data_IF_096532253922
#
_entry.id   IF_096532253922
#
_cell.length_a   1.000
_cell.length_b   1.000
_cell.length_c   1.000
_cell.angle_alpha   90.00
_cell.angle_beta   90.00
_cell.angle_gamma   90.00
#
_symmetry.space_group_name_H-M   'P 1'
#
loop_
_entity.id
_entity.type
_entity.pdbx_description
1 polymer ?
#
# COMPACT_ATOMS: atom_id res chain seq x y z
N UNK A 1 -12.88 -10.80 46.57
CA UNK A 1 -13.57 -10.69 45.45
C UNK A 1 -13.00 -9.23 44.96
N UNK A 2 -11.55 -10.00 44.08
CA UNK A 2 -10.40 -9.07 43.76
C UNK A 2 -10.58 -9.08 42.22
N UNK A 3 -11.33 -8.45 41.41
CA UNK A 3 -10.90 -8.59 40.15
C UNK A 3 -9.73 -8.21 39.89
N UNK A 4 -8.73 -8.66 39.07
CA UNK A 4 -7.41 -7.95 38.24
C UNK A 4 -8.15 -8.05 37.14
N UNK A 5 -7.48 -6.77 36.62
CA UNK A 5 -7.69 -6.05 34.82
C UNK A 5 -6.99 -7.17 34.80
N UNK A 6 -7.29 -7.57 33.36
CA UNK A 6 -6.58 -8.62 32.25
C UNK A 6 -5.76 -7.64 31.09
N UNK A 7 -4.96 -7.43 31.77
CA UNK A 7 -3.66 -6.86 30.95
C UNK A 7 -3.53 -7.54 29.85
N UNK A 8 -3.77 -8.21 28.94
CA UNK A 8 -3.72 -9.27 27.61
C UNK A 8 -4.04 -7.92 26.22
N UNK A 9 -2.99 -6.93 26.62
CA UNK A 9 -3.13 -6.31 25.00
C UNK A 9 -2.08 -6.87 24.71
N UNK A 10 -2.54 -8.20 24.02
CA UNK A 10 -1.48 -8.53 22.87
C UNK A 10 -1.22 -7.32 21.75
N UNK A 11 0.02 -6.90 21.98
CA UNK A 11 0.84 -5.62 20.44
C UNK A 11 0.56 -6.49 19.61
N UNK A 12 -0.28 -6.64 18.89
CA UNK A 12 -0.62 -7.14 17.47
C UNK A 12 0.15 -5.65 16.90
N UNK A 13 1.26 -6.11 15.92
CA UNK A 13 1.95 -5.31 15.47
C UNK A 13 0.97 -5.21 14.08
N UNK A 14 0.23 -4.08 13.74
CA UNK A 14 -0.83 -3.93 12.88
C UNK A 14 0.46 -4.20 11.56
N UNK A 15 -0.57 -4.73 10.63
CA UNK A 15 0.47 -6.09 9.36
C UNK A 15 0.49 -5.13 8.19
N UNK A 16 -0.43 -4.19 8.22
CA UNK A 16 -0.88 -2.92 7.43
C UNK A 16 -1.00 -1.35 8.39
N UNK A 17 0.34 -0.63 7.94
CA UNK A 17 0.04 0.94 8.82
C UNK A 17 0.05 2.24 7.47
N UNK A 18 -1.15 2.36 7.88
CA UNK A 18 -0.92 3.70 7.12
C UNK A 18 0.27 5.07 7.53
N UNK A 19 1.29 5.34 6.88
CA UNK A 19 1.99 6.22 7.19
C UNK A 19 1.19 7.71 6.72
N UNK A 20 0.71 7.70 5.85
CA UNK A 20 -0.27 8.78 5.10
C UNK A 20 -1.60 7.88 4.81
N UNK A 21 -2.41 7.92 5.71
CA UNK A 21 -4.24 7.10 5.40
C UNK A 21 -4.65 7.80 4.01
N UNK A 22 -4.81 8.00 3.21
CA UNK A 22 -5.87 7.92 2.01
C UNK A 22 -6.76 8.97 2.07
N UNK A 23 -7.10 9.79 1.25
CA UNK A 23 -8.53 11.08 1.11
C UNK A 23 -9.54 10.55 0.12
N UNK A 24 -10.21 11.15 0.40
CA UNK A 24 -10.93 11.02 -1.09
C UNK A 24 -11.10 11.54 -2.43
N UNK A 25 -9.67 12.47 -2.41
CA UNK A 25 -8.65 13.13 -3.41
C UNK A 25 -7.32 12.23 -3.95
N UNK A 26 -7.40 11.22 -2.96
CA UNK A 26 -6.16 10.26 -3.07
C UNK A 26 -6.36 9.76 -5.19
N UNK A 27 -5.56 10.01 -5.52
CA UNK A 27 -5.12 9.17 -6.94
C UNK A 27 -3.75 8.55 -7.23
N UNK A 28 -2.89 8.65 -5.89
CA UNK A 28 -1.93 7.28 -5.95
C UNK A 28 -1.56 7.12 -4.42
N UNK A 29 -1.38 5.86 -4.33
CA UNK A 29 -0.85 5.15 -3.10
C UNK A 29 0.54 4.32 -3.57
N UNK A 30 1.45 5.21 -2.82
CA UNK A 30 2.42 4.17 -2.54
C UNK A 30 2.71 2.99 -1.03
N UNK A 31 2.87 1.73 -1.68
CA UNK A 31 2.77 0.69 -0.89
C UNK A 31 4.54 0.31 -0.74
N UNK A 32 4.60 0.24 0.26
CA UNK A 32 6.18 0.06 0.67
C UNK A 32 6.43 -1.33 1.52
N UNK A 33 7.12 -2.38 1.45
CA UNK A 33 7.16 -3.82 2.21
C UNK A 33 8.14 -3.20 3.33
N UNK A 34 8.61 -4.06 4.27
CA UNK A 34 9.65 -3.89 5.47
C UNK A 34 11.05 -3.68 4.70
N UNK A 35 11.34 -4.29 3.57
CA UNK A 35 12.85 -4.32 3.16
C UNK A 35 12.96 -2.96 2.12
N UNK A 36 11.77 -2.35 1.93
CA UNK A 36 11.91 -0.96 1.53
C UNK A 36 11.74 0.48 2.61
N UNK A 37 10.35 0.05 3.65
CA UNK A 37 10.04 0.65 4.42
C UNK A 37 10.79 1.79 5.48
N UNK A 38 11.61 1.17 5.26
CA UNK A 38 12.48 1.66 6.58
C UNK A 38 13.17 3.57 6.09
N UNK A 39 13.72 3.57 4.92
CA UNK A 39 14.09 4.95 4.38
C UNK A 39 13.28 5.27 3.32
N UNK A 40 12.66 4.70 2.47
CA UNK A 40 11.31 5.17 1.29
C UNK A 40 10.77 5.94 2.18
N UNK A 41 9.86 4.88 3.07
CA UNK A 41 8.62 5.93 3.47
C UNK A 41 8.37 7.32 4.28
N UNK A 42 9.71 7.39 5.56
CA UNK A 42 9.69 8.77 5.20
C UNK A 42 10.27 9.51 5.00
N UNK A 43 11.18 9.26 3.90
CA UNK A 43 11.12 10.50 2.96
C UNK A 43 10.17 11.02 1.92
N UNK A 44 9.29 9.73 1.63
CA UNK A 44 8.04 9.74 0.71
C UNK A 44 7.19 10.92 1.32
N UNK A 45 6.90 10.45 2.84
CA UNK A 45 6.02 10.73 3.79
C UNK A 45 6.74 12.60 3.60
N UNK A 46 7.68 12.99 4.21
CA UNK A 46 8.41 14.20 4.20
C UNK A 46 7.65 15.19 3.17
N UNK A 47 8.35 14.36 1.97
CA UNK A 47 8.08 15.15 0.37
C UNK A 47 7.06 15.53 -0.07
N UNK A 48 5.74 14.69 0.38
CA UNK A 48 4.70 14.83 -0.52
C UNK A 48 3.63 14.89 0.42
N UNK A 49 4.11 15.65 1.86
CA UNK A 49 3.27 16.11 2.78
C UNK A 49 1.88 16.97 2.59
N UNK A 50 1.76 17.62 2.06
CA UNK A 50 0.96 18.56 1.77
C UNK A 50 -0.02 18.15 0.47
N UNK A 51 0.23 17.05 -0.31
CA UNK A 51 -0.04 16.40 -1.48
C UNK A 51 -1.79 15.79 -1.09
N UNK A 52 -2.84 15.81 -0.92
CA UNK A 52 -3.99 15.40 -0.47
C UNK A 52 -3.80 13.71 -1.79
N UNK A 53 -3.49 14.10 -3.02
CA UNK A 53 -3.63 12.75 -3.76
C UNK A 53 -2.63 11.66 -4.04
N UNK A 54 -2.14 12.05 -2.34
CA UNK A 54 -0.75 10.99 -2.26
C UNK A 54 -1.44 10.22 -0.78
N UNK A 55 -1.40 8.95 -0.65
CA UNK A 55 -1.36 7.97 0.66
C UNK A 55 -0.15 7.39 0.44
N UNK A 56 0.19 6.59 1.56
CA UNK A 56 1.26 6.01 2.01
C UNK A 56 0.77 4.86 3.12
N UNK A 57 1.40 3.62 2.57
CA UNK A 57 0.84 2.81 3.14
C UNK A 57 1.93 1.76 3.22
N UNK A 58 2.63 0.73 4.75
CA UNK A 58 3.69 0.71 4.73
C UNK A 58 3.34 -1.24 5.30
N UNK A 59 3.24 -2.12 4.76
CA UNK A 59 2.77 -3.58 5.01
C UNK A 59 3.97 -4.11 5.69
N UNK A 60 4.38 -4.70 6.88
CA UNK A 60 4.99 -5.32 7.73
C UNK A 60 5.46 -6.73 7.57
N UNK A 61 4.41 -7.58 7.42
CA UNK A 61 4.75 -9.24 6.93
C UNK A 61 3.38 -9.31 5.74
N UNK A 62 4.00 -9.13 4.31
CA UNK A 62 3.60 -9.28 3.53
C UNK A 62 3.09 -10.71 2.56
N UNK A 63 3.72 -11.42 3.20
CA UNK A 63 3.71 -13.12 3.31
C UNK A 63 2.56 -13.59 3.84
N UNK A 64 2.29 -13.44 5.41
CA UNK A 64 1.45 -13.60 6.31
C UNK A 64 0.07 -13.06 5.47
N UNK A 65 -0.27 -12.03 4.93
CA UNK A 65 -0.88 -11.44 4.61
C UNK A 65 -1.56 -11.47 3.18
N UNK A 66 -0.38 -12.11 2.11
CA UNK A 66 -0.87 -12.94 1.26
C UNK A 66 -1.69 -13.96 1.38
N UNK A 67 -1.03 -14.90 2.23
CA UNK A 67 -1.44 -16.53 2.72
C UNK A 67 -3.02 -16.34 2.89
N UNK A 68 -2.98 -14.89 3.79
CA UNK A 68 -4.66 -14.96 4.86
C UNK A 68 -5.69 -14.80 3.75
N UNK A 69 -4.98 -13.63 2.21
CA UNK A 69 -5.77 -13.30 1.35
C UNK A 69 -5.91 -14.20 0.06
N UNK A 70 -5.16 -15.05 -0.10
CA UNK A 70 -5.27 -16.77 -0.95
C UNK A 70 -6.50 -17.71 0.13
N UNK A 71 -5.77 -17.84 1.27
CA UNK A 71 -6.68 -19.05 1.62
C UNK A 71 -8.23 -18.50 1.78
N UNK A 72 -8.40 -17.05 2.24
CA UNK A 72 -9.86 -16.11 2.37
C UNK A 72 -10.20 -16.97 0.53
N UNK A 73 -9.75 -16.31 -0.51
CA UNK A 73 -10.29 -16.16 -1.97
C UNK A 73 -10.21 -17.72 -2.39
N UNK A 74 -9.68 -18.83 -1.97
CA UNK A 74 -10.21 -20.53 -2.47
C UNK A 74 -11.52 -20.89 -1.47
N UNK A 75 -11.66 -20.19 -0.31
CA UNK A 75 -12.53 -20.52 0.44
C UNK A 75 -13.78 -20.00 0.28
N UNK A 76 -14.04 -19.24 -0.70
CA UNK A 76 -15.53 -18.20 -1.56
C UNK A 76 -16.07 -19.34 -2.62
N UNK A 77 -16.44 -19.97 -2.08
CA UNK A 77 -17.36 -21.03 -3.42
C UNK A 77 -19.03 -20.80 -3.35
N UNK A 78 -19.05 -19.82 -3.28
CA UNK A 78 -20.49 -19.27 -3.21
C UNK A 78 -20.81 -18.08 -2.95
N UNK A 79 -22.02 -17.52 -3.82
CA UNK A 79 -22.50 -15.98 -3.60
C UNK A 79 -23.18 -15.27 -2.64
N UNK A 80 -22.10 -16.07 -1.08
CA UNK A 80 -22.67 -15.87 0.33
C UNK A 80 -21.26 -14.28 0.80
N UNK A 81 -21.60 -13.32 1.44
CA UNK A 81 -21.11 -11.85 1.84
C UNK A 81 -19.80 -12.87 2.73
N UNK A 82 -18.73 -12.65 2.09
CA UNK A 82 -17.44 -13.25 3.04
C UNK A 82 -16.68 -12.27 3.18
N UNK A 83 -16.72 -12.32 4.77
CA UNK A 83 -15.44 -11.35 5.61
C UNK A 83 -14.23 -10.94 4.68
N UNK A 84 -14.00 -9.83 4.87
CA UNK A 84 -13.08 -9.23 4.04
C UNK A 84 -11.89 -9.36 4.89
N UNK A 85 -10.73 -9.64 4.13
CA UNK A 85 -9.24 -10.15 4.64
C UNK A 85 -9.04 -8.23 5.34
N UNK A 86 -7.32 -8.35 6.40
CA UNK A 86 -7.03 -7.32 6.30
C UNK A 86 -6.38 -6.55 5.35
N UNK A 87 -5.73 -6.69 4.49
CA UNK A 87 -5.60 -6.09 3.14
C UNK A 87 -6.69 -5.97 2.40
N UNK A 88 -7.65 -6.25 2.17
CA UNK A 88 -9.35 -6.05 1.06
C UNK A 88 -9.89 -4.91 2.27
N UNK A 89 -9.65 -4.88 3.51
CA UNK A 89 -10.03 -3.93 4.15
C UNK A 89 -9.30 -2.17 3.95
N UNK A 90 -8.00 -2.49 3.88
CA UNK A 90 -6.80 -1.18 4.03
C UNK A 90 -7.41 -1.01 2.64
N UNK A 91 -7.14 -1.66 1.67
CA UNK A 91 -7.29 -1.04 0.22
C UNK A 91 -8.39 -0.29 -0.05
N UNK A 92 -9.47 -1.42 0.00
CA UNK A 92 -10.88 -0.83 0.18
C UNK A 92 -11.22 1.10 0.58
N UNK A 93 -10.11 1.63 1.14
CA UNK A 93 -10.27 2.66 1.64
C UNK A 93 -9.62 3.24 0.68
N UNK A 94 -9.50 3.05 -0.15
CA UNK A 94 -8.97 3.85 -1.67
C UNK A 94 -9.91 4.29 -2.82
N UNK A 95 -9.92 5.39 -2.86
CA UNK A 95 -10.66 5.89 -4.28
C UNK A 95 -10.67 4.30 -5.91
N UNK A 96 -11.67 3.90 -6.04
CA UNK A 96 -12.05 3.64 -7.49
C UNK A 96 -10.66 3.57 -8.23
N UNK A 97 -10.45 4.80 -8.43
CA UNK A 97 -9.29 4.94 -9.30
C UNK A 97 -8.11 5.01 -9.19
N UNK A 98 -7.71 4.95 -7.54
CA UNK A 98 -6.40 4.88 -7.22
C UNK A 98 -5.24 3.91 -7.86
N UNK A 99 -4.32 4.41 -8.15
CA UNK A 99 -2.98 3.62 -8.45
C UNK A 99 -2.36 3.51 -7.26
N UNK A 100 -1.88 1.93 -7.16
CA UNK A 100 -0.64 1.64 -6.60
C UNK A 100 0.85 1.39 -7.26
N UNK A 101 1.42 2.38 -6.70
CA UNK A 101 2.91 1.97 -6.60
C UNK A 101 3.36 1.63 -5.73
N UNK A 102 4.22 0.34 -6.10
CA UNK A 102 4.24 -0.68 -5.23
C UNK A 102 6.34 -0.43 -5.35
N UNK A 103 6.64 -0.29 -3.96
CA UNK A 103 7.67 -0.43 -3.83
C UNK A 103 8.21 -2.03 -2.67
N UNK A 104 9.38 -2.74 -3.60
CA UNK A 104 9.82 -3.97 -2.88
C UNK A 104 11.03 -3.86 -3.53
N UNK A 105 11.79 -4.92 -3.08
CA UNK A 105 13.23 -5.68 -3.57
C UNK A 105 12.88 -6.55 -4.12
N UNK A 106 12.00 -7.25 -4.26
CA UNK A 106 11.29 -8.45 -4.60
C UNK A 106 10.04 -8.14 -5.40
N UNK A 107 9.99 -8.93 -6.77
CA UNK A 107 8.56 -8.91 -7.83
C UNK A 107 7.73 -9.56 -7.00
N UNK A 108 8.01 -10.61 -6.01
CA UNK A 108 6.97 -11.53 -5.82
C UNK A 108 6.08 -11.51 -4.43
N UNK A 109 6.79 -10.19 -3.76
CA UNK A 109 6.42 -9.77 -2.35
C UNK A 109 5.00 -9.08 -2.32
N UNK A 110 4.49 -8.29 -3.53
CA UNK A 110 3.82 -7.13 -3.88
C UNK A 110 2.52 -8.02 -5.15
N UNK A 111 3.42 -8.31 -5.90
CA UNK A 111 2.56 -8.49 -7.27
C UNK A 111 1.19 -8.49 -7.31
N UNK A 112 0.90 -9.48 -5.96
CA UNK A 112 -0.80 -10.32 -5.32
C UNK A 112 -1.46 -8.80 -5.29
N UNK A 113 -0.66 -7.78 -4.76
CA UNK A 113 -1.88 -6.52 -4.28
C UNK A 113 -2.64 -6.24 -6.02
N UNK A 114 -2.20 -6.05 -7.07
CA UNK A 114 -3.02 -5.63 -8.19
C UNK A 114 -4.67 -6.51 -7.95
N UNK A 115 -4.33 -8.07 -7.89
CA UNK A 115 -5.77 -8.99 -7.50
C UNK A 115 -6.42 -8.45 -6.60
N UNK A 116 -6.20 -7.88 -5.07
CA UNK A 116 -7.02 -7.86 -4.05
C UNK A 116 -7.85 -6.79 -4.44
N UNK A 117 -8.22 -5.46 -4.74
CA UNK A 117 -9.64 -4.42 -5.13
C UNK A 117 -9.11 -4.31 -6.81
N UNK A 118 -8.62 -4.66 -7.20
CA UNK A 118 -8.71 -4.11 -8.44
C UNK A 118 -7.47 -3.06 -9.33
N UNK A 119 -7.01 -2.59 -7.98
CA UNK A 119 -6.25 -0.95 -9.00
C UNK A 119 -4.79 -1.40 -9.18
N UNK A 120 -4.66 -0.55 -10.33
CA UNK A 120 -3.77 -0.44 -11.45
C UNK A 120 -2.57 -0.11 -10.49
N UNK A 121 -1.30 -1.16 -10.68
CA UNK A 121 -0.26 -1.18 -9.96
C UNK A 121 0.58 -0.89 -11.22
N UNK A 122 2.05 -0.13 -10.20
CA UNK A 122 3.14 -0.23 -11.02
C UNK A 122 4.35 -0.06 -10.28
N UNK A 123 5.38 -1.46 -10.64
CA UNK A 123 6.02 -1.55 -9.72
C UNK A 123 7.08 -0.85 -9.99
N UNK A 124 7.86 -0.81 -8.78
CA UNK A 124 9.65 0.20 -8.55
C UNK A 124 10.45 -0.69 -7.69
N UNK A 125 11.13 -1.36 -8.28
CA UNK A 125 12.24 -2.55 -8.44
C UNK A 125 13.22 -1.34 -7.81
N UNK A 126 14.20 -1.59 -7.29
CA UNK A 126 15.46 -1.05 -6.94
C UNK A 126 16.25 -1.56 -8.41
N UNK A 127 17.07 -1.12 -9.11
CA UNK A 127 17.82 -1.28 -9.37
C UNK A 127 19.34 -2.02 -8.72
N UNK A 128 19.08 -3.69 -8.87
CA UNK A 128 20.41 -4.34 -7.72
C UNK A 128 20.03 -3.96 -6.47
N UNK A 129 20.89 -4.94 -5.54
CA UNK A 129 21.36 -5.07 -4.23
C UNK A 129 21.75 -4.00 -3.59
N UNK A 130 22.82 -3.44 -4.71
CA UNK A 130 23.92 -2.78 -4.24
C UNK A 130 23.31 -0.86 -4.18
N UNK A 131 22.36 -0.98 -4.94
CA UNK A 131 21.48 0.53 -4.94
C UNK A 131 21.48 1.78 -3.60
N UNK A 132 22.13 2.65 -3.60
CA UNK A 132 22.25 3.74 -2.62
C UNK A 132 21.12 3.84 -1.93
N UNK A 133 20.50 4.36 -0.57
CA UNK A 133 19.24 4.31 -0.25
C UNK A 133 18.50 6.06 -0.94
N UNK A 134 19.84 6.83 -1.37
CA UNK A 134 19.31 7.53 -2.05
C UNK A 134 18.67 7.81 -3.49
N UNK A 135 19.30 6.55 -4.02
CA UNK A 135 18.76 6.26 -5.47
C UNK A 135 17.33 5.73 -5.02
N UNK A 136 16.97 5.17 -4.02
CA UNK A 136 15.83 3.95 -4.26
C UNK A 136 14.65 5.05 -3.69
N UNK A 137 14.97 5.94 -2.34
CA UNK A 137 14.09 7.49 -2.65
C UNK A 137 13.83 7.98 -3.69
N UNK A 138 14.93 8.44 -4.30
CA UNK A 138 14.67 9.25 -5.76
C UNK A 138 13.89 8.47 -6.82
N UNK A 139 14.17 6.95 -6.73
CA UNK A 139 13.25 6.37 -8.11
C UNK A 139 11.58 6.61 -7.48
N UNK A 140 11.13 6.18 -6.04
CA UNK A 140 10.46 5.94 -5.22
C UNK A 140 9.27 7.60 -5.83
N UNK A 141 10.38 8.69 -5.30
CA UNK A 141 9.64 10.13 -5.59
C UNK A 141 9.70 9.78 -7.12
N UNK A 142 10.34 10.28 -8.13
CA UNK A 142 9.74 10.38 -9.27
C UNK A 142 8.91 9.13 -10.06
N UNK A 143 8.85 8.21 -9.66
CA UNK A 143 7.51 7.05 -9.96
C UNK A 143 6.67 7.60 -9.21
N UNK A 144 6.40 8.34 -8.00
CA UNK A 144 4.74 9.21 -7.65
C UNK A 144 4.47 10.68 -8.08
N UNK A 145 5.55 11.71 -8.41
CA UNK A 145 5.87 12.43 -9.69
C UNK A 145 4.77 11.57 -10.60
N UNK A 146 5.64 11.49 -11.63
CA UNK A 146 5.09 10.63 -13.24
C UNK A 146 3.42 10.21 -12.35
N UNK A 147 2.89 9.80 -11.60
CA UNK A 147 1.71 8.74 -11.51
C UNK A 147 0.95 10.11 -11.36
N UNK A 148 1.17 10.89 -10.15
CA UNK A 148 0.31 12.32 -10.06
C UNK A 148 -0.28 12.95 -11.41
N UNK A 149 1.17 13.00 -11.99
CA UNK A 149 1.32 14.25 -13.52
C UNK A 149 0.19 12.89 -14.38
N UNK A 150 0.09 12.23 -14.38
CA UNK A 150 -0.56 11.23 -15.22
C UNK A 150 -1.80 11.37 -14.52
N UNK A 151 -2.01 11.04 -13.02
CA UNK A 151 -3.31 10.74 -12.84
C UNK A 151 -4.07 12.51 -13.14
N UNK A 152 -3.53 13.60 -12.72
CA UNK A 152 -4.20 15.19 -13.34
C UNK A 152 -4.14 14.70 -14.63
N UNK A 153 -3.64 15.11 -15.71
CA UNK A 153 -3.33 14.53 -17.32
C UNK A 153 -4.78 13.77 -17.87
N UNK A 154 -5.55 12.89 -16.94
CA UNK A 154 -6.14 12.05 -17.58
C UNK A 154 -7.80 13.14 -16.83
N UNK A 155 -7.66 13.60 -15.78
CA UNK A 155 -8.57 14.50 -15.05
C UNK A 155 -9.34 15.19 -16.04
N UNK A 156 -8.02 15.95 -16.97
CA UNK A 156 -8.44 17.29 -18.21
C UNK A 156 -8.81 16.48 -18.96
N UNK A 157 -8.66 15.26 -19.21
CA UNK A 157 -9.28 14.79 -20.71
C UNK A 157 -10.35 14.33 -20.54
N UNK A 158 -10.94 13.55 -19.63
CA UNK A 158 -11.88 13.72 -19.01
C UNK A 158 -13.22 14.87 -19.15
N UNK A 159 -12.90 15.91 -19.19
CA UNK A 159 -13.53 17.15 -19.34
C UNK A 159 -13.52 17.83 -20.66
N UNK A 160 -12.94 17.03 -21.55
CA UNK A 160 -13.11 18.31 -22.77
C UNK A 160 -14.08 16.88 -23.71
#
# INVERSE_FOLDING_TARGET
MNRYPDESKSAATEQCVWIRPPSSLTEVCMIVDSTAGIFVAPALSDRFADTAQFALLSLNDTESLRREWVASAASHTGPGIRARTEIERVLGRLPVGCRLALCTQTVRSLDWLGSVCGHPCRMILPADSLSDVGWKVEEATRTVQAALCEAVSRRWRDCL
#
